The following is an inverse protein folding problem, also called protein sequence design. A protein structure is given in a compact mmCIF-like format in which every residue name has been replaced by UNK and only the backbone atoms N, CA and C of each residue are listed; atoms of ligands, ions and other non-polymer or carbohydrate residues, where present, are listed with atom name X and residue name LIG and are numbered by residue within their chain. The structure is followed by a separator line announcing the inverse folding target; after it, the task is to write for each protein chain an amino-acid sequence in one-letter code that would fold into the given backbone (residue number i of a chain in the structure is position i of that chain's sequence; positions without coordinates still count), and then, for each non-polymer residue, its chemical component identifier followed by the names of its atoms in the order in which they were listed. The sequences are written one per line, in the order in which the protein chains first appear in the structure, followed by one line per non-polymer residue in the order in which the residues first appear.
data_IF_334359069738
#
_entry.id   IF_334359069738
#
_cell.length_a   1.000
_cell.length_b   1.000
_cell.length_c   1.000
_cell.angle_alpha   90.00
_cell.angle_beta   90.00
_cell.angle_gamma   90.00
#
_symmetry.space_group_name_H-M   'P 1'
#
loop_
_entity.id
_entity.type
_entity.pdbx_description
1 polymer ?
#
# COMPACT_ATOMS: atom_id res chain seq x y z
N UNK A 1 15.27 17.77 -12.15
CA UNK A 1 15.53 16.87 -13.33
C UNK A 1 16.22 15.60 -12.98
N UNK A 2 15.87 14.72 -12.97
CA UNK A 2 16.73 13.20 -12.93
C UNK A 2 18.59 13.17 -13.08
N UNK A 3 18.77 14.24 -13.87
CA UNK A 3 19.72 14.73 -13.93
C UNK A 3 20.98 15.29 -12.62
N UNK A 4 20.30 15.85 -11.85
CA UNK A 4 20.58 16.12 -10.49
C UNK A 4 20.52 15.13 -9.13
N UNK A 5 19.77 13.83 -9.21
CA UNK A 5 19.53 13.30 -8.51
C UNK A 5 20.82 12.83 -7.53
N UNK A 6 20.84 13.48 -6.30
CA UNK A 6 21.71 12.57 -5.28
C UNK A 6 20.77 11.77 -4.36
N UNK A 7 20.97 10.38 -4.86
CA UNK A 7 20.89 9.21 -3.81
C UNK A 7 20.88 9.37 -2.19
N UNK A 8 21.63 9.65 -1.99
CA UNK A 8 22.50 9.75 -0.74
C UNK A 8 21.56 11.00 0.58
N UNK A 9 21.15 11.80 -0.47
CA UNK A 9 20.44 12.78 0.21
C UNK A 9 18.93 12.41 0.48
N UNK A 10 18.56 11.41 -0.10
CA UNK A 10 16.94 10.91 -0.48
C UNK A 10 16.60 9.63 0.04
N UNK A 11 16.85 9.46 1.33
CA UNK A 11 16.12 8.97 2.09
C UNK A 11 14.69 8.69 2.22
N UNK A 12 14.30 7.97 1.25
CA UNK A 12 12.42 7.50 0.95
C UNK A 12 12.36 5.95 1.14
N UNK A 13 11.69 5.96 2.32
CA UNK A 13 11.23 4.11 2.49
C UNK A 13 10.91 4.06 1.49
N UNK A 14 11.05 3.17 0.25
CA UNK A 14 10.32 2.79 -0.98
C UNK A 14 10.77 2.91 -2.22
N UNK A 15 11.28 4.21 -1.99
CA UNK A 15 11.55 4.52 -3.55
C UNK A 15 12.65 3.91 -4.29
N UNK A 16 14.00 3.49 -3.80
CA UNK A 16 14.83 2.99 -4.50
C UNK A 16 14.41 1.02 -4.95
N UNK A 17 13.16 0.80 -4.54
CA UNK A 17 12.75 -0.35 -4.73
C UNK A 17 11.42 0.26 -5.74
N UNK A 18 10.47 1.41 -5.66
CA UNK A 18 9.75 1.91 -6.72
C UNK A 18 9.93 2.40 -7.89
N UNK A 19 10.91 3.56 -7.58
CA UNK A 19 11.63 3.86 -8.95
C UNK A 19 12.45 2.64 -9.90
N UNK A 20 13.79 2.17 -9.62
CA UNK A 20 13.83 0.93 -10.54
C UNK A 20 12.57 0.13 -10.93
N UNK A 21 11.73 -0.30 -10.17
CA UNK A 21 10.29 -1.05 -10.98
C UNK A 21 9.83 -0.09 -12.29
N UNK A 22 9.43 1.39 -11.68
CA UNK A 22 9.24 1.97 -12.52
C UNK A 22 9.75 2.39 -14.16
N UNK A 23 10.65 2.34 -14.10
CA UNK A 23 12.14 2.54 -15.26
C UNK A 23 12.04 1.26 -15.72
N UNK A 24 12.01 0.16 -14.91
CA UNK A 24 12.32 -1.47 -15.98
C UNK A 24 10.50 -1.65 -16.69
N UNK A 25 9.12 -0.91 -16.51
CA UNK A 25 8.20 -0.93 -16.62
C UNK A 25 7.94 0.60 -18.07
N UNK A 26 8.93 1.04 -17.77
CA UNK A 26 8.59 2.34 -19.13
C UNK A 26 9.44 1.20 -20.19
N UNK A 27 11.08 0.44 -19.86
CA UNK A 27 11.42 0.07 -20.84
C UNK A 27 11.06 -1.21 -21.37
N UNK A 28 9.75 -1.68 -20.97
CA UNK A 28 9.47 -2.48 -21.54
C UNK A 28 8.34 -2.00 -22.40
N UNK A 29 8.05 -0.58 -22.24
CA UNK A 29 6.75 0.39 -23.27
C UNK A 29 7.88 0.75 -24.14
N UNK A 30 9.13 0.48 -24.11
CA UNK A 30 10.19 1.28 -25.50
C UNK A 30 10.61 3.02 -24.78
N UNK A 31 10.21 3.02 -23.71
CA UNK A 31 10.78 4.16 -23.09
C UNK A 31 12.03 4.03 -22.00
N UNK A 32 13.27 4.92 -22.83
CA UNK A 32 14.38 4.58 -21.28
C UNK A 32 14.84 6.05 -20.98
N UNK A 33 15.52 5.59 -19.63
CA UNK A 33 15.94 6.72 -19.05
C UNK A 33 17.32 6.87 -18.74
N UNK A 34 18.46 7.26 -19.30
CA UNK A 34 19.16 7.54 -18.80
C UNK A 34 20.32 8.38 -18.00
N UNK A 35 20.69 8.40 -16.87
CA UNK A 35 20.90 9.37 -15.93
C UNK A 35 22.16 8.80 -15.13
N UNK A 36 23.27 9.58 -14.64
CA UNK A 36 24.13 9.20 -14.07
C UNK A 36 24.14 8.35 -13.05
N UNK A 37 23.30 8.52 -11.64
CA UNK A 37 22.51 7.62 -10.83
C UNK A 37 21.96 6.30 -11.18
N UNK A 38 21.56 6.34 -12.44
CA UNK A 38 20.74 4.96 -12.35
C UNK A 38 21.35 3.48 -12.55
N UNK A 39 22.47 3.36 -12.50
CA UNK A 39 23.50 2.31 -12.62
C UNK A 39 23.61 1.93 -10.92
N UNK A 40 23.57 3.43 -10.39
CA UNK A 40 23.90 2.89 -8.45
C UNK A 40 22.60 2.33 -8.01
N UNK A 41 21.82 3.34 -8.43
CA UNK A 41 19.98 3.35 -7.96
C UNK A 41 19.62 1.77 -8.46
N UNK A 42 19.97 0.84 -9.38
CA UNK A 42 19.42 -0.25 -9.57
C UNK A 42 20.34 -1.67 -8.95
N UNK A 43 21.48 -1.16 -8.87
CA UNK A 43 22.06 -2.52 -7.58
C UNK A 43 21.81 -1.89 -6.59
N UNK A 44 21.55 -0.97 -5.79
CA UNK A 44 21.17 -0.73 -4.40
C UNK A 44 19.58 -1.47 -4.31
N UNK A 45 18.95 -1.13 -5.27
CA UNK A 45 17.60 -2.15 -5.75
C UNK A 45 17.44 -3.41 -5.71
N UNK A 46 18.55 -4.15 -5.71
CA UNK A 46 19.22 -5.60 -5.83
C UNK A 46 19.48 -5.62 -4.23
N UNK A 47 20.35 -4.98 -3.94
CA UNK A 47 20.56 -5.05 -2.52
C UNK A 47 19.32 -4.92 -1.11
N UNK A 48 18.84 -4.08 -1.23
CA UNK A 48 17.88 -3.87 -0.67
C UNK A 48 16.31 -5.37 -1.11
N UNK A 49 16.00 -5.50 -1.90
CA UNK A 49 15.41 -6.98 -2.32
C UNK A 49 15.56 -8.21 -1.92
N UNK A 50 17.27 -8.52 -1.75
CA UNK A 50 17.56 -9.80 -1.10
C UNK A 50 17.09 -9.42 0.61
N UNK A 51 16.83 -8.20 1.06
CA UNK A 51 16.68 -8.02 2.34
C UNK A 51 15.39 -8.03 2.67
N UNK A 52 14.08 -7.20 1.86
CA UNK A 52 12.51 -7.29 2.16
C UNK A 52 12.09 -8.23 1.67
N UNK A 53 12.57 -8.99 0.34
CA UNK A 53 11.97 -10.09 0.04
C UNK A 53 11.57 -11.06 0.70
N UNK A 54 12.45 -11.95 1.64
CA UNK A 54 11.56 -13.06 2.45
C UNK A 54 10.93 -12.45 3.65
N UNK A 55 10.95 -10.93 4.04
CA UNK A 55 9.67 -10.29 4.65
C UNK A 55 8.60 -10.31 4.36
N UNK A 56 8.46 -10.13 3.16
CA UNK A 56 6.93 -10.02 2.20
C UNK A 56 6.16 -11.51 2.14
N UNK A 57 7.40 -12.16 2.46
CA UNK A 57 6.75 -13.79 2.45
C UNK A 57 6.44 -14.20 3.48
N UNK A 58 6.88 -14.05 4.60
CA UNK A 58 7.06 -14.41 5.81
C UNK A 58 5.74 -14.50 6.78
N UNK A 59 5.28 -15.11 7.29
CA UNK A 59 3.85 -14.89 8.03
C UNK A 59 3.90 -13.54 9.36
N UNK A 60 5.17 -12.80 9.31
CA UNK A 60 5.25 -11.88 9.96
C UNK A 60 4.71 -10.86 9.54
N UNK A 61 3.52 -9.91 10.18
CA UNK A 61 3.40 -8.09 9.49
C UNK A 61 4.50 -7.53 9.37
N UNK A 62 4.15 -7.28 7.89
CA UNK A 62 5.11 -5.70 7.63
C UNK A 62 4.66 -4.94 7.10
N UNK A 63 4.93 -3.35 7.07
CA UNK A 63 4.75 -2.54 6.46
C UNK A 63 4.86 -2.04 5.09
N UNK A 64 6.13 -3.41 4.80
CA UNK A 64 5.87 -3.21 3.16
C UNK A 64 4.77 -3.79 2.27
N UNK A 65 3.83 -3.97 2.90
CA UNK A 65 2.11 -4.71 2.02
C UNK A 65 1.46 -3.45 1.80
N UNK A 66 2.29 -2.09 2.45
CA UNK A 66 1.62 -0.78 1.75
C UNK A 66 2.40 -0.66 0.15
N UNK A 67 3.29 -0.99 -0.25
CA UNK A 67 3.65 -0.74 -1.54
C UNK A 67 4.21 -1.79 -2.18
N UNK A 68 2.93 -2.58 -2.67
CA UNK A 68 3.40 -4.21 -3.42
C UNK A 68 3.70 -3.88 -4.90
N UNK A 69 2.82 -2.72 -5.42
CA UNK A 69 3.44 -2.22 -6.61
C UNK A 69 4.85 -1.52 -7.06
N UNK A 70 5.81 -1.80 -5.94
CA UNK A 70 7.41 -1.58 -6.24
C UNK A 70 7.50 -3.26 -6.28
N UNK A 71 7.13 -4.15 -6.04
CA UNK A 71 8.09 -5.60 -6.64
C UNK A 71 7.32 -6.39 -7.49
N UNK A 72 6.91 -5.41 -8.51
CA UNK A 72 6.02 -5.89 -9.56
C UNK A 72 6.97 -6.63 -10.54
N UNK A 73 6.79 -7.95 -10.65
CA UNK A 73 7.40 -9.21 -11.81
C UNK A 73 8.84 -10.04 -10.94
N UNK A 74 9.22 -9.34 -9.43
CA UNK A 74 10.05 -10.10 -8.86
C UNK A 74 9.28 -10.40 -7.16
N UNK A 75 8.10 -10.08 -7.47
CA UNK A 75 7.36 -10.94 -6.46
C UNK A 75 6.12 -11.80 -6.70
N UNK A 76 6.43 -13.04 -5.94
CA UNK A 76 4.98 -13.92 -6.17
C UNK A 76 4.00 -13.28 -5.04
N UNK A 77 3.09 -12.94 -5.75
CA UNK A 77 1.83 -12.23 -5.12
C UNK A 77 0.91 -13.18 -4.37
N UNK A 78 0.68 -14.86 -5.06
CA UNK A 78 -0.02 -15.27 -4.09
C UNK A 78 0.45 -15.72 -2.97
N UNK A 79 1.75 -15.65 -2.57
CA UNK A 79 2.78 -15.69 -1.15
C UNK A 79 1.84 -14.68 -0.38
N UNK A 80 1.66 -13.69 -0.80
CA UNK A 80 1.03 -11.95 0.14
C UNK A 80 -0.20 -12.01 0.48
N UNK A 81 -1.32 -12.99 -0.09
CA UNK A 81 -3.21 -13.33 -0.08
C UNK A 81 -3.00 -13.45 1.84
N UNK A 82 -1.85 -13.40 2.87
CA UNK A 82 -2.34 -13.68 3.96
C UNK A 82 -2.18 -12.53 4.81
N UNK A 83 -1.76 -11.72 3.95
CA UNK A 83 -1.53 -10.46 4.90
C UNK A 83 -2.94 -9.45 4.78
N UNK A 84 -3.44 -9.63 3.54
CA UNK A 84 -4.47 -8.93 3.60
C UNK A 84 -5.37 -8.67 4.85
N UNK A 85 -5.31 -7.20 4.84
CA UNK A 85 -6.42 -6.88 6.54
C UNK A 85 -8.13 -7.01 5.75
N UNK A 86 -8.56 -7.65 6.71
CA UNK A 86 -10.16 -7.74 6.85
C UNK A 86 -11.29 -6.82 5.82
N UNK A 87 -10.65 -5.34 5.90
CA UNK A 87 -11.60 -4.55 4.54
C UNK A 87 -11.28 -5.07 3.04
N UNK A 88 -10.22 -6.21 2.80
CA UNK A 88 -9.60 -6.72 1.44
C UNK A 88 -8.83 -5.44 0.95
N UNK A 89 -8.21 -4.70 1.81
CA UNK A 89 -7.11 -4.07 1.24
C UNK A 89 -5.69 -5.08 1.37
N UNK A 90 -4.61 -4.20 1.04
CA UNK A 90 -3.42 -4.37 1.34
C UNK A 90 -2.72 -3.39 2.13
N UNK A 91 -3.03 -3.49 3.74
CA UNK A 91 -2.90 -2.61 4.22
C UNK A 91 -3.49 -1.00 4.14
N UNK A 92 -4.26 -0.95 3.51
CA UNK A 92 -5.06 0.59 2.92
C UNK A 92 -4.38 0.78 1.96
N UNK A 93 -3.70 0.49 1.29
CA UNK A 93 -3.16 1.07 0.05
C UNK A 93 -3.79 0.62 -1.40
N UNK A 94 -4.58 1.84 -2.01
CA UNK A 94 -5.00 1.49 -3.10
C UNK A 94 -4.17 0.76 -3.90
N UNK A 95 -3.03 1.34 -4.21
CA UNK A 95 -2.03 1.07 -5.30
C UNK A 95 -1.80 -0.28 -5.16
N UNK A 96 -1.10 -0.58 -3.61
CA UNK A 96 -1.07 -1.97 -3.49
C UNK A 96 -1.90 -3.07 -3.90
N UNK A 97 -2.88 -2.54 -3.53
CA UNK A 97 -4.17 -3.50 -3.35
C UNK A 97 -4.62 -3.96 -5.16
N UNK A 98 -4.23 -2.98 -5.55
CA UNK A 98 -4.13 -3.16 -7.41
C UNK A 98 -3.26 -3.56 -7.51
N UNK A 99 -1.99 -3.58 -7.27
CA UNK A 99 -1.01 -4.54 -7.63
C UNK A 99 -1.09 -5.95 -7.05
N UNK A 100 -1.85 -6.39 -6.16
CA UNK A 100 -2.09 -7.72 -5.44
C UNK A 100 -2.89 -7.99 -6.12
N UNK A 101 -4.41 -7.48 -6.80
CA UNK A 101 -5.28 -7.87 -7.47
C UNK A 101 -4.78 -8.30 -8.92
N UNK A 102 -3.70 -7.81 -9.67
CA UNK A 102 -3.75 -7.69 -11.09
C UNK A 102 -2.78 -8.77 -11.18
N UNK A 103 -2.03 -9.36 -10.13
CA UNK A 103 -0.43 -10.10 -10.36
C UNK A 103 -1.03 -11.73 -9.62
N UNK A 104 -2.18 -11.66 -8.73
CA UNK A 104 -2.55 -13.04 -8.12
C UNK A 104 -2.96 -14.23 -9.11
N UNK A 105 -2.95 -15.12 -8.91
CA UNK A 105 -3.34 -16.36 -10.27
C UNK A 105 -4.69 -16.39 -9.70
N UNK A 106 -5.29 -15.58 -8.80
CA UNK A 106 -6.63 -15.67 -8.13
C UNK A 106 -7.42 -14.70 -8.30
N UNK A 107 -8.24 -14.31 -8.70
CA UNK A 107 -8.97 -12.77 -8.55
C UNK A 107 -9.33 -13.11 -6.80
N UNK A 108 -9.73 -11.99 -6.60
CA UNK A 108 -10.01 -11.78 -4.99
C UNK A 108 -11.09 -10.39 -4.47
N UNK A 109 -12.44 -11.37 -4.67
CA UNK A 109 -13.41 -10.27 -4.45
C UNK A 109 -13.22 -9.51 -3.38
N UNK A 110 -12.79 -9.56 -2.26
CA UNK A 110 -12.36 -8.87 -1.18
C UNK A 110 -11.89 -7.53 -1.56
N UNK A 111 -10.43 -7.82 -1.76
CA UNK A 111 -9.47 -6.69 -2.52
C UNK A 111 -10.14 -5.83 -3.70
N UNK A 112 -11.04 -6.31 -4.82
CA UNK A 112 -11.91 -5.51 -5.44
C UNK A 112 -13.17 -4.74 -4.99
N UNK A 113 -13.71 -5.27 -3.36
CA UNK A 113 -14.45 -4.88 -3.27
C UNK A 113 -14.02 -3.39 -2.03
N UNK A 114 -13.26 -3.61 -1.94
CA UNK A 114 -12.37 -2.33 -0.87
C UNK A 114 -11.85 -1.04 -2.31
N UNK A 115 -11.39 -1.64 -3.30
CA UNK A 115 -11.15 -0.51 -4.59
C UNK A 115 -12.35 0.10 -5.15
N UNK A 116 -13.32 -0.66 -5.37
CA UNK A 116 -14.71 0.07 -5.67
C UNK A 116 -15.32 0.82 -4.27
N UNK A 117 -15.11 0.47 -3.00
CA UNK A 117 -15.32 1.50 -2.34
C UNK A 117 -14.30 2.74 -2.33
N UNK A 118 -13.05 2.38 -2.42
CA UNK A 118 -12.36 3.75 -2.52
C UNK A 118 -12.63 4.43 -3.53
N UNK A 119 -13.41 4.24 -4.56
CA UNK A 119 -14.00 4.95 -5.99
C UNK A 119 -15.09 5.57 -5.49
N UNK A 120 -15.78 4.88 -5.43
CA UNK A 120 -17.32 5.42 -4.80
C UNK A 120 -17.12 6.02 -3.50
N UNK A 121 -16.06 6.09 -2.60
CA UNK A 121 -16.44 7.14 -1.56
C UNK A 121 -15.88 8.94 -1.73
N UNK A 122 -15.03 9.16 -2.69
CA UNK A 122 -14.53 10.22 -3.14
C UNK A 122 -16.30 10.94 -3.82
N UNK A 123 -16.95 9.90 -4.80
CA UNK A 123 -17.66 10.44 -6.06
C UNK A 123 -19.06 10.67 -5.32
N UNK A 124 -19.16 10.03 -3.85
CA UNK A 124 -19.88 10.43 -2.94
C UNK A 124 -19.98 11.33 -1.42
N UNK A 125 -18.91 11.53 -1.42
CA UNK A 125 -18.03 12.32 -0.18
C UNK A 125 -19.37 13.44 0.71
N UNK A 126 -19.30 14.26 -0.91
CA UNK A 126 -20.83 14.84 -0.18
C UNK A 126 -20.81 15.54 1.51
N UNK A 127 -19.05 15.82 1.74
CA UNK A 127 -18.99 16.44 3.45
C UNK A 127 -19.29 17.86 3.11
N UNK A 128 -19.81 18.62 4.33
CA UNK A 128 -20.21 19.75 4.28
C UNK A 128 -19.45 19.65 5.83
N UNK A 129 -18.58 21.20 6.16
CA UNK A 129 -17.37 20.89 7.06
C UNK A 129 -18.89 20.84 8.51
N UNK A 130 -19.83 20.69 8.84
CA UNK A 130 -20.53 20.68 9.94
C UNK A 130 -20.88 19.61 10.52
N UNK A 131 -21.08 18.62 9.30
CA UNK A 131 -21.32 17.24 9.66
C UNK A 131 -20.38 16.61 10.92
N UNK A 132 -19.48 17.31 11.91
CA UNK A 132 -18.55 16.84 13.02
C UNK A 132 -19.14 17.25 14.27
N UNK A 133 -19.84 17.11 14.87
CA UNK A 133 -20.70 17.40 16.19
C UNK A 133 -20.30 17.52 17.06
N UNK A 134 -20.20 17.82 18.64
CA UNK A 134 -19.13 17.70 19.61
C UNK A 134 -20.09 16.27 20.59
N UNK A 135 -21.21 15.75 19.80
CA UNK A 135 -21.63 14.63 20.08
C UNK A 135 -20.59 13.08 19.79
N UNK A 136 -20.45 13.73 17.78
CA UNK A 136 -19.48 12.58 17.41
C UNK A 136 -17.98 12.67 17.63
N UNK A 137 -17.47 13.40 18.78
CA UNK A 137 -16.12 13.73 19.08
C UNK A 137 -16.22 12.58 20.21
N UNK A 138 -17.47 12.30 20.87
CA UNK A 138 -17.52 11.28 21.93
C UNK A 138 -17.45 9.32 21.37
N UNK A 139 -18.31 9.37 20.14
CA UNK A 139 -17.97 8.57 19.91
C UNK A 139 -16.81 7.76 19.20
N UNK A 140 -16.32 9.50 18.27
CA UNK A 140 -14.96 8.57 17.77
C UNK A 140 -13.68 8.36 19.28
N UNK A 141 -13.75 9.08 20.44
CA UNK A 141 -12.89 8.57 21.71
C UNK A 141 -13.16 7.26 22.17
N UNK A 142 -14.51 6.95 21.88
CA UNK A 142 -15.13 5.44 22.19
C UNK A 142 -14.58 4.46 21.39
N UNK A 143 -14.51 4.52 20.60
CA UNK A 143 -14.54 3.76 18.87
C UNK A 143 -12.82 3.48 19.24
N UNK A 144 -11.81 4.74 19.28
CA UNK A 144 -10.28 4.72 19.52
C UNK A 144 -10.30 4.12 20.76
N UNK A 145 -10.72 4.00 21.74
CA UNK A 145 -10.85 3.21 22.95
C UNK A 145 -10.68 1.80 22.95
N UNK A 146 -12.00 1.48 21.98
CA UNK A 146 -12.67 0.24 21.89
C UNK A 146 -11.18 0.15 21.00
N UNK A 147 -10.84 0.43 20.10
CA UNK A 147 -9.58 0.02 18.87
C UNK A 147 -8.40 -0.31 19.87
N UNK A 148 -8.31 0.39 20.76
CA UNK A 148 -6.67 0.64 21.39
C UNK A 148 -6.70 -1.16 22.32
N UNK A 149 -7.97 -1.18 22.83
CA UNK A 149 -8.19 -2.44 23.78
C UNK A 149 -8.26 -3.50 22.71
N UNK A 150 -9.00 -3.47 21.60
CA UNK A 150 -8.99 -4.68 21.02
C UNK A 150 -7.66 -5.26 19.98
N UNK A 151 -7.23 -4.21 19.52
CA UNK A 151 -6.03 -4.85 18.81
C UNK A 151 -4.33 -4.59 19.49
N UNK A 152 -4.59 -3.86 20.69
CA UNK A 152 -3.13 -4.38 21.35
C UNK A 152 -2.53 -2.83 20.69
N UNK A 153 -3.35 -1.78 20.65
CA UNK A 153 -2.52 -0.64 19.99
C UNK A 153 -3.59 0.08 19.04
N UNK A 154 -2.82 1.01 18.47
CA UNK A 154 -3.43 1.39 16.86
C UNK A 154 -1.71 1.89 15.93
N UNK A 155 -1.78 1.15 15.09
CA UNK A 155 -0.79 1.39 14.54
C UNK A 155 -0.69 1.09 12.87
N UNK A 156 -2.15 1.60 12.62
CA UNK A 156 -2.18 2.10 11.01
C UNK A 156 -3.80 2.90 10.90
N UNK A 157 -4.32 2.95 9.91
CA UNK A 157 -5.51 3.18 9.18
C UNK A 157 -6.51 2.66 9.78
N UNK A 158 -7.41 3.11 10.86
CA UNK A 158 -8.73 2.63 10.92
C UNK A 158 -9.68 1.07 11.36
N UNK A 159 -10.26 0.49 11.96
CA UNK A 159 -10.86 -0.68 12.22
C UNK A 159 -11.34 -1.49 10.78
N UNK A 160 -11.09 -2.67 11.11
CA UNK A 160 -10.58 -3.42 9.73
C UNK A 160 -12.01 -3.74 9.28
N UNK A 161 -13.06 -3.39 9.63
CA UNK A 161 -14.34 -3.97 9.43
C UNK A 161 -15.28 -2.72 9.12
N UNK A 162 -15.98 -2.91 8.08
CA UNK A 162 -17.05 -1.79 7.75
C UNK A 162 -17.98 -1.84 8.71
N UNK A 163 -18.98 -1.14 9.37
CA UNK A 163 -20.54 -2.00 9.80
C UNK A 163 -21.39 -2.27 8.51
N UNK A 164 -21.98 -2.99 8.43
CA UNK A 164 -23.18 -3.02 7.79
C UNK A 164 -24.54 -2.32 7.85
N UNK A 165 -24.49 -1.90 6.53
CA UNK A 165 -26.30 -0.98 7.16
C UNK A 165 -27.26 -1.67 7.18
N UNK A 166 -27.55 -1.76 8.33
CA UNK A 166 -28.94 -2.54 8.92
C UNK A 166 -29.97 -1.82 7.48
N UNK A 167 -30.79 -3.16 6.94
CA UNK A 167 -32.03 -2.59 5.93
C UNK A 167 -32.78 -2.55 7.04
#
# INVERSE_FOLDING_TARGET
MLGGWDLEATDRVGLEVLVPNLLRLLEIQGVKFDFPARKALMALNEVKWTKLGPALTSPTPTTLIHTLEAFFGTLDFDKVKHHKIPNGSMLASPSSTVAYLMNSSTWDEEAEAYLRAVLDTPLESGFEKDDLLREDIRKLTILLETNLKTQGGIVGFGETTRPVPER
#
